data_IF_676731620982
#
_entry.id   IF_676731620982
#
_cell.length_a   1.000
_cell.length_b   1.000
_cell.length_c   1.000
_cell.angle_alpha   90.00
_cell.angle_beta   90.00
_cell.angle_gamma   90.00
#
_symmetry.space_group_name_H-M   'P 1'
#
loop_
_entity.id
_entity.type
_entity.pdbx_description
1 polymer ?
#
# COMPACT_ATOMS: atom_id res chain seq x y z
N UNK A 1 -18.90 -5.51 21.25
CA UNK A 1 -18.16 -6.02 20.38
C UNK A 1 -18.45 -6.57 19.07
N UNK A 2 -19.96 -7.50 18.69
CA UNK A 2 -20.71 -7.48 17.79
C UNK A 2 -20.57 -6.34 16.58
N UNK A 3 -20.73 -5.12 16.62
CA UNK A 3 -21.19 -4.15 15.88
C UNK A 3 -19.88 -3.82 15.22
N UNK A 4 -18.63 -3.99 15.86
CA UNK A 4 -17.21 -3.05 15.04
C UNK A 4 -16.77 -4.77 14.20
N UNK A 5 -17.04 -5.98 14.49
CA UNK A 5 -16.78 -6.95 13.43
C UNK A 5 -17.89 -6.94 11.78
N UNK A 6 -19.42 -6.45 12.10
CA UNK A 6 -19.50 -6.05 11.11
C UNK A 6 -19.42 -4.97 9.88
N UNK A 7 -19.07 -3.69 10.88
CA UNK A 7 -18.06 -2.84 10.12
C UNK A 7 -17.09 -2.66 9.23
N UNK A 8 -15.65 -3.73 10.01
CA UNK A 8 -14.60 -4.16 9.40
C UNK A 8 -14.87 -5.37 8.15
N UNK A 9 -15.72 -5.84 7.78
CA UNK A 9 -16.43 -6.88 6.55
C UNK A 9 -16.50 -6.01 5.58
N UNK A 10 -17.08 -4.60 5.65
CA UNK A 10 -17.44 -3.61 4.62
C UNK A 10 -16.30 -2.72 4.35
N UNK A 11 -16.03 -2.19 3.36
CA UNK A 11 -15.28 -2.04 2.52
C UNK A 11 -15.78 0.01 2.72
N UNK A 12 -15.00 0.59 3.59
CA UNK A 12 -15.67 2.25 3.48
C UNK A 12 -15.85 2.69 1.72
N UNK A 13 -16.64 3.25 2.01
CA UNK A 13 -16.97 4.22 0.57
C UNK A 13 -17.36 5.48 1.41
N UNK A 14 -17.27 6.82 0.19
CA UNK A 14 -17.09 7.88 0.11
C UNK A 14 -17.34 8.64 -0.87
N UNK A 15 -18.70 9.56 -0.99
CA UNK A 15 -19.48 10.38 -1.54
C UNK A 15 -18.50 11.16 -1.76
N UNK A 16 -17.80 11.56 -2.90
CA UNK A 16 -16.65 12.43 -3.41
C UNK A 16 -17.44 13.70 -4.03
N UNK A 17 -17.11 14.46 -3.44
CA UNK A 17 -17.72 16.02 -4.75
C UNK A 17 -17.00 15.66 -6.20
N UNK A 18 -17.58 15.47 -6.82
CA UNK A 18 -17.37 15.11 -8.20
C UNK A 18 -15.93 15.68 -8.82
N UNK A 19 -15.66 16.90 -8.55
CA UNK A 19 -14.24 17.25 -8.82
C UNK A 19 -13.51 16.56 -8.12
N UNK A 20 -13.17 16.43 -6.76
CA UNK A 20 -12.56 16.02 -5.67
C UNK A 20 -12.37 13.95 -6.72
N UNK A 21 -13.31 13.34 -6.91
CA UNK A 21 -13.23 12.57 -7.24
C UNK A 21 -11.88 12.08 -8.66
N UNK A 22 -12.87 13.39 -9.87
CA UNK A 22 -12.27 13.29 -10.79
C UNK A 22 -10.51 13.30 -10.70
N UNK A 23 -10.24 14.37 -9.11
CA UNK A 23 -8.52 14.86 -9.52
C UNK A 23 -8.22 14.06 -9.02
N UNK A 24 -8.22 13.36 -7.87
CA UNK A 24 -7.36 11.53 -7.23
C UNK A 24 -7.46 11.02 -8.37
N UNK A 25 -8.52 10.02 -8.98
CA UNK A 25 -8.19 9.55 -9.93
C UNK A 25 -7.57 9.85 -11.22
N UNK A 26 -7.38 10.85 -11.94
CA UNK A 26 -6.47 11.43 -12.92
C UNK A 26 -5.00 11.21 -12.43
N UNK A 27 -5.01 11.68 -11.28
CA UNK A 27 -3.69 11.14 -10.76
C UNK A 27 -3.22 10.07 -9.94
N UNK A 28 -3.94 8.86 -9.94
CA UNK A 28 -3.65 7.58 -9.45
C UNK A 28 -3.17 7.10 -10.11
N UNK A 29 -1.79 6.23 -9.16
CA UNK A 29 -0.77 5.39 -9.78
C UNK A 29 -1.27 4.03 -9.89
N UNK A 30 -0.50 3.50 -10.99
CA UNK A 30 -0.20 2.14 -11.54
C UNK A 30 0.32 1.43 -10.87
N UNK A 31 0.09 0.14 -10.25
CA UNK A 31 1.43 -0.51 -10.08
C UNK A 31 1.04 -1.82 -10.46
N UNK A 32 2.33 -2.18 -11.02
CA UNK A 32 3.09 -3.45 -11.63
C UNK A 32 2.99 -4.52 -10.47
N UNK A 33 2.45 -5.55 -10.31
CA UNK A 33 2.82 -6.38 -9.12
C UNK A 33 3.49 -7.56 -10.06
N UNK A 34 4.17 -8.44 -9.40
CA UNK A 34 4.41 -9.74 -10.07
C UNK A 34 3.39 -10.55 -10.10
N UNK A 35 3.51 -10.75 -11.36
CA UNK A 35 2.49 -12.19 -11.82
C UNK A 35 1.68 -13.00 -10.70
N UNK A 36 2.54 -13.67 -9.66
CA UNK A 36 2.37 -14.62 -9.03
C UNK A 36 1.65 -14.45 -7.58
N UNK A 37 1.94 -12.48 -7.64
CA UNK A 37 1.43 -12.10 -6.32
C UNK A 37 0.02 -12.45 -5.67
N UNK A 38 0.07 -13.25 -4.90
CA UNK A 38 -1.39 -13.84 -4.02
C UNK A 38 -2.42 -12.61 -3.45
N UNK A 39 -1.79 -11.41 -3.26
CA UNK A 39 -2.48 -10.21 -2.30
C UNK A 39 -2.69 -9.18 -3.31
N UNK A 40 -4.03 -8.42 -3.20
CA UNK A 40 -4.31 -7.13 -4.00
C UNK A 40 -4.68 -5.79 -3.27
N UNK A 41 -4.62 -5.14 -3.68
CA UNK A 41 -4.53 -3.77 -2.38
C UNK A 41 -6.45 -3.74 -2.37
N UNK A 42 -6.90 -3.58 -1.68
CA UNK A 42 -8.33 -3.42 -1.45
C UNK A 42 -8.93 -2.41 -1.36
N UNK A 43 -8.58 -1.35 -0.75
CA UNK A 43 -8.86 0.43 -0.53
C UNK A 43 -8.02 1.08 -0.44
N UNK A 44 -7.91 2.49 -1.08
CA UNK A 44 -7.15 3.43 -0.86
C UNK A 44 -7.49 4.55 -0.20
N UNK A 45 -6.78 4.93 0.78
CA UNK A 45 -6.65 5.95 1.21
C UNK A 45 -5.94 7.52 0.60
N UNK A 46 -6.73 8.59 0.68
CA UNK A 46 -5.96 9.43 0.14
C UNK A 46 -5.78 11.16 0.68
N UNK A 47 -4.85 11.96 0.39
CA UNK A 47 -4.58 13.01 1.62
C UNK A 47 -3.98 13.77 0.52
N UNK A 48 -4.78 15.40 0.31
CA UNK A 48 -4.62 16.07 -0.48
C UNK A 48 -3.63 17.69 -0.21
N UNK A 49 -2.49 17.94 -0.38
CA UNK A 49 -1.49 19.15 0.25
C UNK A 49 -1.27 19.78 -0.70
N UNK A 50 -2.09 21.08 -0.48
CA UNK A 50 -1.74 22.53 -1.48
C UNK A 50 -0.91 22.94 -1.22
N UNK A 51 -0.55 23.02 0.39
CA UNK A 51 0.81 23.29 0.90
C UNK A 51 1.49 22.26 1.86
N UNK A 52 2.77 22.82 1.89
CA UNK A 52 3.65 21.98 2.82
C UNK A 52 3.20 21.78 3.77
N UNK A 53 3.21 19.80 4.48
CA UNK A 53 3.01 19.50 5.73
C UNK A 53 3.34 18.45 5.92
N UNK A 54 2.44 17.84 7.29
CA UNK A 54 3.35 16.21 7.43
C UNK A 54 1.94 15.35 6.86
N UNK A 55 2.80 14.27 6.29
CA UNK A 55 1.85 13.04 6.03
C UNK A 55 1.10 12.68 7.53
N UNK A 56 0.00 12.20 7.25
CA UNK A 56 -0.79 11.76 8.31
C UNK A 56 -0.67 10.59 8.60
N UNK A 57 -0.38 9.64 7.71
CA UNK A 57 -0.44 8.44 7.58
C UNK A 57 1.16 7.83 7.28
N UNK A 58 2.07 8.22 7.33
CA UNK A 58 3.42 8.35 6.84
C UNK A 58 4.56 9.44 8.05
N UNK A 59 5.41 9.03 8.39
CA UNK A 59 5.93 9.71 9.39
C UNK A 59 7.64 10.61 8.63
N UNK A 60 6.98 11.33 7.65
CA UNK A 60 7.21 12.49 6.59
C UNK A 60 7.03 13.68 6.58
N UNK A 61 7.28 14.84 6.16
CA UNK A 61 6.71 15.86 5.52
C UNK A 61 6.89 15.89 4.01
N UNK A 62 5.51 16.49 3.28
CA UNK A 62 5.37 16.42 2.12
C UNK A 62 5.37 18.03 2.07
N UNK A 63 6.54 18.31 1.17
CA UNK A 63 7.10 19.50 0.47
C UNK A 63 6.67 20.02 -1.01
N UNK A 64 6.11 21.16 -1.26
CA UNK A 64 5.92 20.85 -2.63
C UNK A 64 6.72 22.13 -3.25
N UNK A 65 7.55 22.58 -2.83
CA UNK A 65 8.89 23.72 -3.10
C UNK A 65 10.21 22.84 -2.75
N UNK A 66 10.96 21.67 -2.58
CA UNK A 66 12.02 21.55 -2.07
C UNK A 66 13.19 21.54 -3.09
N UNK A 67 13.77 22.15 -2.31
CA UNK A 67 15.42 22.73 -2.72
C UNK A 67 16.20 21.96 -3.85
N UNK A 68 16.29 22.29 -5.11
CA UNK A 68 17.00 21.58 -6.34
C UNK A 68 15.99 20.51 -7.40
N UNK A 69 14.47 20.64 -7.22
CA UNK A 69 13.28 20.13 -7.39
C UNK A 69 12.59 20.95 -8.56
N UNK A 70 12.00 20.61 -9.61
CA UNK A 70 10.70 21.32 -9.43
C UNK A 70 9.37 21.73 -8.50
N UNK A 71 9.31 22.99 -8.10
CA UNK A 71 7.69 23.36 -8.06
C UNK A 71 6.64 22.74 -7.99
N UNK A 72 6.04 21.42 -7.25
CA UNK A 72 4.54 21.23 -7.50
C UNK A 72 3.50 22.37 -6.68
N UNK A 73 2.00 22.28 -7.05
CA UNK A 73 0.65 23.12 -6.32
C UNK A 73 0.15 22.13 -5.56
N UNK A 74 0.39 20.58 -5.68
CA UNK A 74 -0.45 19.41 -5.29
C UNK A 74 0.44 18.35 -5.30
N UNK A 75 0.03 18.12 -3.89
CA UNK A 75 0.39 16.26 -4.25
C UNK A 75 -0.59 15.79 -3.20
N UNK A 76 -0.55 14.74 -3.88
CA UNK A 76 -1.43 13.39 -3.65
C UNK A 76 -1.02 12.51 -3.12
N UNK A 77 -0.95 12.30 -1.74
CA UNK A 77 -0.88 10.96 -0.89
C UNK A 77 -1.54 9.89 -1.39
N UNK A 78 -1.52 8.65 -1.43
CA UNK A 78 -2.21 7.34 -1.69
C UNK A 78 -1.61 6.80 -0.54
N UNK A 79 -2.06 6.25 0.60
CA UNK A 79 -2.10 5.50 1.53
C UNK A 79 -3.03 3.68 1.05
N UNK A 80 -2.01 2.76 0.60
CA UNK A 80 -2.80 1.54 0.01
C UNK A 80 -2.79 1.00 0.99
N UNK A 81 -3.97 0.12 1.19
CA UNK A 81 -4.75 -0.97 1.94
C UNK A 81 -4.18 -2.44 1.47
N UNK A 82 -3.72 -3.10 2.06
CA UNK A 82 -3.83 -4.74 1.68
C UNK A 82 -4.49 -5.34 2.97
N UNK A 83 -5.38 -6.39 3.02
CA UNK A 83 -5.19 -7.33 3.77
C UNK A 83 -3.76 -8.05 4.46
N UNK A 84 -3.20 -8.36 3.83
CA UNK A 84 -2.20 -9.13 3.66
C UNK A 84 -0.68 -8.66 2.83
N UNK A 85 0.47 -8.78 4.09
CA UNK A 85 1.85 -9.12 3.51
C UNK A 85 2.08 -10.44 3.54
N UNK A 86 3.17 -11.34 2.63
CA UNK A 86 3.58 -12.22 2.78
C UNK A 86 3.86 -12.69 4.21
N UNK A 87 4.34 -11.81 4.78
CA UNK A 87 5.44 -11.74 6.14
C UNK A 87 4.18 -11.21 7.08
N UNK A 88 3.52 -10.74 6.87
CA UNK A 88 2.50 -10.22 8.24
C UNK A 88 0.89 -10.26 7.82
N UNK A 89 0.14 -10.69 8.50
CA UNK A 89 -1.45 -9.66 8.67
C UNK A 89 -1.34 -7.71 8.19
N UNK A 90 -1.84 -7.65 7.17
CA UNK A 90 -1.83 -6.36 6.57
C UNK A 90 -0.83 -5.57 6.10
N UNK A 91 -1.02 -5.02 4.99
CA UNK A 91 0.05 -3.38 5.22
C UNK A 91 -0.24 -2.43 4.51
N UNK A 92 0.41 -1.18 4.88
CA UNK A 92 0.09 -0.02 4.44
C UNK A 92 0.96 0.63 3.94
N UNK A 93 1.14 0.62 2.44
CA UNK A 93 2.31 1.63 1.15
C UNK A 93 1.69 2.60 1.52
N UNK A 94 2.68 3.60 0.67
CA UNK A 94 2.24 4.81 0.13
C UNK A 94 2.83 5.16 -1.21
N UNK A 95 1.98 5.46 -2.37
CA UNK A 95 2.87 6.51 -3.43
C UNK A 95 2.45 7.63 -3.13
N UNK A 96 3.32 8.82 -3.89
CA UNK A 96 2.69 10.20 -3.71
C UNK A 96 2.91 10.86 -5.18
N UNK A 97 2.44 11.67 -5.66
CA UNK A 97 2.13 12.09 -6.69
C UNK A 97 2.26 13.37 -6.97
N UNK A 98 3.06 14.29 -7.31
CA UNK A 98 3.15 15.88 -7.31
C UNK A 98 2.97 16.24 -8.50
N UNK A 99 2.14 17.11 -8.48
CA UNK A 99 1.73 17.94 -9.98
C UNK A 99 1.85 19.28 -9.89
N UNK A 100 2.59 19.73 -10.93
CA UNK A 100 2.81 21.08 -11.20
C UNK A 100 1.65 22.06 -11.40
N UNK A 101 2.24 23.40 -12.02
CA UNK A 101 1.06 24.26 -11.77
C UNK A 101 0.07 24.44 -13.36
N UNK A 102 0.79 23.80 -14.18
CA UNK A 102 0.48 23.16 -16.02
C UNK A 102 -0.21 21.93 -15.71
N UNK A 103 -0.35 21.33 -14.80
CA UNK A 103 -1.24 19.84 -14.27
C UNK A 103 -0.51 18.98 -15.03
N UNK A 104 0.60 18.83 -15.01
CA UNK A 104 1.88 17.44 -15.52
C UNK A 104 2.63 17.13 -13.75
N UNK A 105 3.20 15.60 -13.95
CA UNK A 105 3.40 15.17 -12.87
C UNK A 105 5.19 16.00 -12.77
N UNK A 106 5.60 16.12 -11.74
CA UNK A 106 7.01 16.80 -11.71
C UNK A 106 7.60 15.87 -10.58
N UNK A 107 7.52 15.31 -10.12
CA UNK A 107 7.62 14.45 -9.33
C UNK A 107 6.72 12.71 -8.38
N UNK A 108 7.07 11.60 -8.37
CA UNK A 108 6.70 11.02 -8.21
C UNK A 108 7.21 10.14 -6.97
N UNK A 109 7.05 9.36 -5.71
CA UNK A 109 8.05 8.93 -5.15
C UNK A 109 7.20 7.66 -4.22
N UNK A 110 7.34 6.64 -3.96
CA UNK A 110 7.08 5.15 -3.49
C UNK A 110 7.38 5.14 -2.10
N UNK A 111 6.80 4.35 -1.57
CA UNK A 111 7.46 3.58 -0.24
C UNK A 111 8.32 2.38 -0.04
N UNK A 112 8.90 2.51 0.72
CA UNK A 112 10.27 1.15 0.69
C UNK A 112 10.97 0.79 2.04
N UNK A 113 10.33 -0.06 2.83
CA UNK A 113 10.37 -0.88 4.16
C UNK A 113 10.43 0.45 5.25
N UNK A 114 10.09 1.55 5.13
CA UNK A 114 9.59 2.17 6.20
C UNK A 114 9.89 3.41 5.76
N UNK A 115 10.86 3.44 4.76
CA UNK A 115 11.61 4.81 4.12
C UNK A 115 10.59 5.08 3.17
N UNK A 116 11.52 6.15 1.72
CA UNK A 116 10.52 6.03 0.23
C UNK A 116 11.63 6.86 -0.59
N UNK A 117 11.16 6.15 -2.00
CA UNK A 117 12.39 6.85 -2.89
C UNK A 117 11.90 7.23 -3.95
N UNK A 118 12.66 7.86 -4.77
CA UNK A 118 11.68 8.75 -6.02
C UNK A 118 11.63 7.47 -7.16
N UNK A 119 10.13 7.65 -7.85
CA UNK A 119 9.78 7.11 -8.76
C UNK A 119 10.37 6.86 -10.15
N UNK A 120 11.19 7.75 -10.46
CA UNK A 120 12.34 7.94 -11.65
C UNK A 120 13.33 6.89 -11.74
N UNK A 121 13.42 6.98 -13.36
CA UNK A 121 14.64 6.17 -13.59
C UNK A 121 16.04 6.83 -13.50
N UNK A 122 16.79 6.30 -13.32
CA UNK A 122 18.08 6.60 -12.39
C UNK A 122 18.87 6.75 -14.00
N UNK A 123 18.82 6.42 -14.81
CA UNK A 123 19.70 6.72 -16.19
C UNK A 123 19.14 7.75 -16.69
N UNK A 124 18.39 8.38 -16.97
CA UNK A 124 17.66 9.64 -17.70
C UNK A 124 16.85 10.78 -16.85
N UNK A 125 16.56 10.39 -15.39
CA UNK A 125 15.81 10.81 -15.13
C UNK A 125 14.22 11.39 -15.13
N UNK A 126 13.76 10.14 -15.80
CA UNK A 126 12.36 10.31 -16.08
C UNK A 126 10.92 9.51 -15.25
N UNK A 127 10.09 10.04 -14.56
CA UNK A 127 9.14 9.32 -14.42
C UNK A 127 8.33 8.64 -15.17
N UNK A 128 8.35 7.57 -14.87
CA UNK A 128 7.48 6.48 -15.82
C UNK A 128 6.21 7.04 -15.44
N UNK A 129 4.94 7.22 -16.60
CA UNK A 129 3.65 7.52 -16.67
C UNK A 129 2.97 6.86 -17.48
N UNK A 130 1.76 6.25 -17.06
CA UNK A 130 0.72 5.90 -18.07
C UNK A 130 0.00 7.38 -18.29
N UNK A 131 -0.31 7.61 -19.77
CA UNK A 131 -1.02 8.02 -20.26
C UNK A 131 -1.01 9.80 -19.53
N UNK A 132 0.37 10.06 -19.12
CA UNK A 132 0.92 11.15 -18.69
C UNK A 132 0.12 12.03 -17.48
N UNK A 133 -0.39 11.02 -16.64
CA UNK A 133 -0.38 11.80 -15.25
C UNK A 133 -0.49 10.68 -14.25
N UNK A 134 -0.52 9.05 -14.65
CA UNK A 134 -0.32 7.55 -13.57
C UNK A 134 0.80 7.44 -13.60
N UNK A 135 1.90 7.61 -12.71
CA UNK A 135 2.49 7.15 -12.06
C UNK A 135 2.75 5.87 -12.14
N UNK A 136 3.56 5.02 -12.49
CA UNK A 136 4.04 3.93 -12.65
C UNK A 136 5.20 3.51 -11.67
N UNK A 137 4.33 2.15 -10.53
CA UNK A 137 5.15 1.74 -9.53
C UNK A 137 5.70 -0.23 -9.76
N UNK A 138 6.29 -0.53 -9.64
CA UNK A 138 6.93 -1.78 -9.57
C UNK A 138 6.94 -2.17 -8.30
N UNK A 139 5.65 -3.05 -7.53
CA UNK A 139 5.90 -3.56 -6.86
C UNK A 139 6.60 -4.79 -6.30
N UNK A 140 7.55 -5.04 -5.29
CA UNK A 140 8.14 -6.38 -4.25
C UNK A 140 6.92 -7.21 -4.42
N UNK A 141 7.68 -8.44 -5.13
CA UNK A 141 7.11 -9.35 -4.59
C UNK A 141 6.54 -9.61 -3.41
N UNK A 142 5.67 -10.34 -2.69
CA UNK A 142 5.55 -10.91 -1.43
C UNK A 142 6.22 -9.05 -0.36
N UNK A 143 6.04 -7.91 -1.15
CA UNK A 143 5.72 -6.77 -1.08
C UNK A 143 7.02 -5.98 -0.01
N UNK A 144 6.42 -4.87 0.57
CA UNK A 144 7.29 -4.41 1.20
C UNK A 144 7.87 -2.35 0.25
N UNK A 145 7.49 -3.01 -0.52
CA UNK A 145 8.41 -1.52 -1.78
C UNK A 145 7.79 -1.59 -3.12
N UNK A 146 8.23 0.01 -3.32
CA UNK A 146 7.92 0.57 -4.73
C UNK A 146 9.10 0.97 -5.26
N UNK A 147 9.10 0.47 -6.68
CA UNK A 147 10.46 1.25 -7.40
C UNK A 147 9.87 1.59 -8.44
N UNK A 148 10.88 2.52 -9.27
CA UNK A 148 10.23 3.07 -10.57
C UNK A 148 10.64 2.32 -11.67
N UNK A 149 11.61 1.18 -11.39
CA UNK A 149 12.06 -0.31 -12.44
C UNK A 149 11.52 -1.13 -11.86
N UNK A 150 11.70 -3.12 -12.21
CA UNK A 150 11.77 -3.92 -11.69
C UNK A 150 13.50 -4.61 -11.40
N UNK A 151 14.05 -3.74 -11.72
CA UNK A 151 15.57 -3.98 -11.57
C UNK A 151 16.28 -4.17 -10.41
N UNK A 152 15.90 -3.34 -8.97
CA UNK A 152 15.88 -3.40 -7.89
C UNK A 152 15.68 -4.56 -7.00
N UNK A 153 14.38 -5.15 -7.48
CA UNK A 153 13.72 -6.67 -7.10
C UNK A 153 14.57 -7.96 -7.82
N UNK A 154 15.27 -7.68 -8.93
CA UNK A 154 16.01 -8.56 -9.38
C UNK A 154 17.45 -8.96 -9.08
N UNK A 155 17.70 -7.40 -8.52
CA UNK A 155 19.00 -7.97 -7.72
C UNK A 155 18.74 -8.36 -6.54
N UNK A 156 17.95 -8.44 -5.76
CA UNK A 156 17.38 -8.83 -4.87
C UNK A 156 16.64 -10.39 -4.88
N UNK A 157 16.41 -10.72 -5.97
CA UNK A 157 16.03 -11.98 -6.54
C UNK A 157 15.75 -13.04 -5.19
N UNK A 158 16.85 -13.69 -5.06
CA UNK A 158 17.31 -14.40 -3.71
C UNK A 158 16.77 -14.27 -2.96
N UNK A 159 16.72 -13.59 -1.94
CA UNK A 159 15.92 -12.70 -0.97
C UNK A 159 14.25 -12.63 -0.36
N UNK A 160 14.35 -11.97 -1.69
CA UNK A 160 12.42 -12.42 -2.33
C UNK A 160 12.09 -13.41 -2.12
N UNK A 161 12.56 -14.27 -3.27
CA UNK A 161 11.98 -15.61 -3.32
C UNK A 161 12.11 -16.66 -1.84
N UNK A 162 13.43 -16.13 -1.01
CA UNK A 162 13.15 -16.80 0.41
C UNK A 162 12.57 -16.12 1.54
N UNK A 163 12.17 -15.03 0.98
CA UNK A 163 10.93 -14.79 2.41
C UNK A 163 9.39 -15.21 1.47
N UNK A 164 9.33 -14.77 -0.12
CA UNK A 164 7.73 -15.66 -0.24
C UNK A 164 7.35 -17.19 -0.11
N UNK A 165 8.66 -17.90 -0.12
CA UNK A 165 8.73 -19.44 0.58
C UNK A 165 9.11 -19.74 1.45
N UNK A 166 9.27 -18.83 2.84
CA UNK A 166 9.24 -18.89 4.25
C UNK A 166 8.25 -19.62 4.61
N UNK A 167 8.78 -21.16 4.86
CA UNK A 167 7.35 -21.34 6.02
C UNK A 167 8.12 -21.68 7.49
N UNK A 168 8.77 -20.47 8.15
CA UNK A 168 9.22 -20.35 9.13
C UNK A 168 7.93 -19.13 9.73
N UNK A 169 7.79 -18.76 10.81
CA UNK A 169 6.95 -17.92 11.47
C UNK A 169 7.37 -16.41 11.72
N UNK A 170 6.72 -15.66 11.01
CA UNK A 170 7.40 -14.20 10.46
C UNK A 170 6.49 -13.34 11.84
N UNK A 171 6.21 -11.98 11.29
CA UNK A 171 6.35 -11.28 11.94
C UNK A 171 4.45 -11.14 12.78
N UNK A 172 3.58 -11.71 12.13
CA UNK A 172 2.21 -12.12 12.54
C UNK A 172 1.40 -10.42 12.49
N UNK A 173 1.08 -10.26 13.49
CA UNK A 173 0.35 -8.67 13.22
C UNK A 173 1.56 -7.43 13.47
N UNK A 174 1.58 -6.82 12.53
CA UNK A 174 2.25 -5.48 12.64
C UNK A 174 1.51 -4.74 13.33
N UNK A 175 2.56 -3.58 14.12
CA UNK A 175 1.87 -2.58 14.90
C UNK A 175 2.82 -1.23 14.72
N UNK A 176 2.46 -0.41 13.58
CA UNK A 176 2.69 0.61 13.19
C UNK A 176 2.95 1.75 14.43
N UNK A 177 3.32 2.49 14.56
CA UNK A 177 3.46 3.95 15.00
C UNK A 177 2.51 4.80 15.58
N UNK A 178 1.65 5.09 14.24
CA UNK A 178 0.04 5.33 14.23
C UNK A 178 -1.04 4.65 14.68
N UNK A 179 -0.64 3.08 14.98
CA UNK A 179 -1.56 2.50 16.05
C UNK A 179 -0.97 1.98 16.90
N UNK A 180 -0.42 2.35 17.39
CA UNK A 180 0.48 1.86 18.63
C UNK A 180 -0.62 2.44 19.90
N UNK A 181 -1.09 1.28 20.39
CA UNK A 181 -2.19 1.37 22.00
C UNK A 181 -3.25 0.85 21.14
N UNK A 182 -3.50 1.03 20.36
CA UNK A 182 -4.74 0.85 19.13
C UNK A 182 -5.07 -0.52 19.12
N UNK A 183 -3.91 -1.16 18.73
CA UNK A 183 -3.63 -2.71 17.92
C UNK A 183 -3.04 -3.60 19.18
N UNK A 184 -2.61 -2.99 20.56
CA UNK A 184 -1.71 -3.81 21.13
C UNK A 184 -2.58 -4.97 21.67
N UNK A 185 -3.80 -4.62 21.85
CA UNK A 185 -4.42 -5.84 22.57
C UNK A 185 -4.95 -7.41 21.96
N UNK A 186 -4.43 -7.06 20.74
CA UNK A 186 -4.66 -8.12 19.52
C UNK A 186 -3.61 -8.87 19.03
N UNK A 187 -1.95 -7.77 19.38
CA UNK A 187 -0.86 -8.82 19.65
C UNK A 187 -0.24 -9.64 20.35
N UNK A 188 -1.13 -10.95 20.17
CA UNK A 188 -1.09 -12.17 20.96
C UNK A 188 0.30 -13.39 19.93
N UNK A 189 0.87 -14.36 20.79
CA UNK A 189 1.57 -15.57 20.18
C UNK A 189 0.36 -16.53 19.68
N UNK A 190 -1.10 -16.41 20.01
CA UNK A 190 -2.14 -17.09 19.41
C UNK A 190 -2.66 -16.65 18.33
N UNK A 191 -2.55 -15.22 18.27
CA UNK A 191 -3.13 -14.74 16.97
C UNK A 191 -1.99 -14.68 15.92
N UNK A 192 -0.70 -14.16 16.42
CA UNK A 192 0.72 -14.42 15.36
C UNK A 192 0.69 -15.85 14.98
N UNK A 193 0.19 -16.94 15.34
CA UNK A 193 0.42 -18.21 15.27
C UNK A 193 -0.89 -18.60 13.97
N UNK A 194 -1.63 -18.17 14.27
CA UNK A 194 -3.10 -18.27 13.29
C UNK A 194 -2.65 -17.44 12.10
N UNK A 195 -2.08 -16.58 12.24
CA UNK A 195 -1.90 -15.56 10.90
C UNK A 195 -0.98 -16.01 10.24
N UNK A 196 0.52 -16.65 10.85
CA UNK A 196 1.50 -17.49 9.83
C UNK A 196 0.82 -18.61 9.61
N UNK A 197 0.12 -19.66 10.11
CA UNK A 197 -0.42 -20.80 9.73
C UNK A 197 -1.03 -20.25 8.63
N UNK A 198 -1.47 -19.04 8.43
CA UNK A 198 -2.55 -18.64 6.57
C UNK A 198 -1.48 -18.43 5.62
N UNK A 199 -0.42 -17.78 6.28
CA UNK A 199 0.52 -17.04 5.22
C UNK A 199 1.19 -18.37 4.52
N UNK A 200 1.77 -18.64 5.64
CA UNK A 200 2.64 -20.44 4.81
C UNK A 200 1.80 -20.99 4.24
N UNK A 201 0.34 -21.14 3.96
CA UNK A 201 -0.58 -21.69 2.93
C UNK A 201 -0.44 -20.52 1.71
N UNK A 202 0.11 -19.53 1.58
CA UNK A 202 -0.06 -18.64 0.55
C UNK A 202 1.54 -18.03 0.05
N UNK A 203 2.56 -19.51 0.85
CA UNK A 203 3.74 -19.21 0.29
C UNK A 203 3.69 -19.15 -1.59
N UNK A 204 4.60 -18.38 -2.27
CA UNK A 204 4.43 -18.44 -3.32
C UNK A 204 5.63 -18.38 -3.74
N UNK A 205 5.97 -18.55 -5.19
CA UNK A 205 6.94 -18.88 -6.22
C UNK A 205 6.89 -17.71 -6.95
N UNK A 206 7.66 -16.40 -6.68
CA UNK A 206 7.88 -15.12 -7.23
C UNK A 206 7.85 -15.29 -8.95
N UNK A 207 7.02 -14.77 -9.98
CA UNK A 207 7.63 -14.85 -11.00
C UNK A 207 8.80 -13.83 -11.78
N UNK A 208 8.89 -12.86 -10.73
CA UNK A 208 9.39 -11.43 -11.24
C UNK A 208 9.56 -11.12 -12.29
N UNK A 209 8.39 -11.15 -12.88
CA UNK A 209 7.14 -10.85 -13.67
C UNK A 209 5.95 -9.62 -13.49
N UNK A 210 6.07 -8.72 -14.14
CA UNK A 210 5.10 -7.03 -13.69
C UNK A 210 4.76 -6.90 -15.39
N UNK A 211 3.83 -7.76 -15.72
CA UNK A 211 3.04 -7.70 -16.90
C UNK A 211 1.74 -6.94 -17.00
N UNK A 212 1.02 -6.78 -15.53
CA UNK A 212 -0.44 -6.91 -15.63
C UNK A 212 -0.27 -5.72 -14.58
N UNK A 213 -0.79 -3.93 -14.97
CA UNK A 213 -0.89 -3.08 -14.27
C UNK A 213 -2.07 -2.94 -13.56
N UNK A 214 -2.37 -2.80 -12.30
CA UNK A 214 -3.58 -2.74 -11.74
C UNK A 214 -3.54 -1.24 -11.66
N UNK A 215 -4.98 -0.67 -12.00
CA UNK A 215 -5.44 0.62 -12.13
C UNK A 215 -6.26 1.10 -10.36
N UNK A 216 -5.16 1.79 -9.68
CA UNK A 216 -5.51 2.24 -8.26
C UNK A 216 -6.99 2.75 -8.50
N UNK A 217 -7.06 3.58 -9.40
CA UNK A 217 -8.27 4.57 -9.82
C UNK A 217 -9.67 3.67 -9.75
N UNK A 218 -9.13 2.55 -9.92
CA UNK A 218 -10.03 0.60 -10.01
C UNK A 218 -11.07 0.69 -8.49
N UNK A 219 -10.23 0.78 -7.64
CA UNK A 219 -10.23 0.38 -6.16
C UNK A 219 -10.92 1.50 -5.53
N UNK A 220 -11.62 1.35 -4.46
CA UNK A 220 -12.71 2.34 -3.60
C UNK A 220 -11.35 3.31 -2.94
N UNK A 221 -11.71 4.54 -3.09
CA UNK A 221 -11.00 5.80 -3.00
C UNK A 221 -11.49 6.34 -1.88
N UNK A 222 -10.99 6.36 -0.76
CA UNK A 222 -11.41 7.53 0.53
C UNK A 222 -10.56 8.35 1.15
N UNK A 223 -11.32 9.54 1.63
CA UNK A 223 -10.08 10.33 2.57
C UNK A 223 -9.53 9.68 3.96
N UNK A 224 -7.91 9.99 3.98
CA UNK A 224 -7.15 8.88 4.58
C UNK A 224 -8.07 8.97 5.87
N UNK A 225 -8.54 9.85 6.53
CA UNK A 225 -9.27 9.61 8.07
C UNK A 225 -10.31 8.60 8.15
N UNK A 226 -10.95 8.39 7.17
CA UNK A 226 -12.18 7.65 6.93
C UNK A 226 -11.79 6.12 6.72
N UNK A 227 -10.39 6.29 5.65
CA UNK A 227 -9.03 4.97 6.12
C UNK A 227 -8.40 4.60 7.52
N UNK A 228 -8.14 5.30 7.95
CA UNK A 228 -7.70 5.03 8.94
C UNK A 228 -8.36 4.88 10.41
N UNK A 229 -9.35 5.23 10.70
CA UNK A 229 -10.41 4.83 11.60
C UNK A 229 -10.98 3.64 11.01
N UNK A 230 -11.27 3.11 10.12
CA UNK A 230 -11.59 1.74 8.94
C UNK A 230 -10.66 0.69 9.55
N UNK A 231 -9.51 0.67 9.48
CA UNK A 231 -7.92 0.13 9.20
C UNK A 231 -8.00 -1.02 10.87
N UNK A 232 -8.42 -0.48 12.22
CA UNK A 232 -8.61 -1.58 12.99
C UNK A 232 -10.04 -2.46 13.28
N UNK A 233 -11.06 -2.08 12.75
CA UNK A 233 -12.07 -2.52 12.73
C UNK A 233 -11.95 -3.96 11.22
N UNK A 234 -11.13 -3.52 10.46
CA UNK A 234 -10.40 -4.16 9.51
C UNK A 234 -9.59 -5.67 9.86
N UNK A 235 -8.76 -5.22 10.88
CA UNK A 235 -8.08 -5.67 11.40
C UNK A 235 -8.39 -6.88 12.35
N UNK A 236 -9.41 -6.09 13.27
CA UNK A 236 -10.34 -6.99 14.30
C UNK A 236 -11.55 -8.16 13.62
N UNK A 237 -12.16 -8.25 12.77
CA UNK A 237 -12.79 -8.41 11.68
C UNK A 237 -12.01 -9.67 10.90
N UNK A 238 -10.74 -9.46 10.16
CA UNK A 238 -9.85 -10.25 10.15
C UNK A 238 -9.27 -11.41 10.77
N UNK A 239 -9.02 -10.83 12.02
CA UNK A 239 -8.58 -11.73 13.07
C UNK A 239 -9.26 -12.64 13.70
N UNK A 240 -10.56 -12.32 13.94
CA UNK A 240 -12.03 -12.92 14.38
C UNK A 240 -12.45 -14.45 12.77
N UNK A 241 -12.03 -14.29 11.93
CA UNK A 241 -12.04 -14.83 10.59
C UNK A 241 -11.11 -15.88 11.15
N UNK A 242 -9.51 -15.29 11.07
CA UNK A 242 -8.95 -16.52 11.42
C UNK A 242 -9.54 -17.61 12.76
N UNK A 243 -10.07 -16.71 13.54
CA UNK A 243 -10.28 -17.49 14.71
C UNK A 243 -11.05 -18.55 14.57
N UNK A 244 -12.05 -18.24 13.33
CA UNK A 244 -13.06 -19.43 13.41
C UNK A 244 -12.72 -20.06 12.38
N UNK A 245 -11.53 -20.56 11.82
CA UNK A 245 -10.88 -21.30 10.93
C UNK A 245 -11.45 -20.80 9.33
N UNK A 246 -12.10 -19.84 8.65
CA UNK A 246 -12.45 -19.70 7.64
C UNK A 246 -11.51 -19.50 6.62
N UNK A 247 -10.38 -19.29 7.15
CA UNK A 247 -9.38 -19.24 5.70
C UNK A 247 -8.83 -20.68 5.70
N UNK A 248 -9.35 -21.61 6.17
CA UNK A 248 -8.38 -22.96 6.26
C UNK A 248 -9.57 -24.05 5.21
N UNK A 249 -10.69 -23.35 4.86
CA UNK A 249 -11.89 -24.02 4.96
C UNK A 249 -11.96 -24.22 3.00
N UNK A 250 -11.33 -23.60 2.51
CA UNK A 250 -10.83 -23.81 0.81
C UNK A 250 -9.81 -23.97 0.21
N UNK A 251 -9.07 -25.54 0.41
CA UNK A 251 -8.48 -25.93 -0.74
C UNK A 251 -9.06 -25.93 -2.01
#
# INVERSE_FOLDING_TARGET
MQPALEAGASVPTHSLAPDERELVARYAPRILLDRCEPFRPLVVGYTLFRQDGYSPSFPRCIGLRPVGRSPAVLAIEYAIWWDWDIEHLYELEHIWTYVGADGEVVHAEGSWHGDFWSLRHWENGHIPLYEGTHPLAYAQPGKHAFAATEMPFQVMARRIQAQCLAQTPKDGLLIPPIFEGVLDGWKTPEADARINAYLTHRAFEPAFVWDEPLDLASAPMVPWPLLERWIPQRIAWLLSRLERGEFLGSG
#
